data_IF_409481455419
#
_entry.id   IF_409481455419
#
_cell.length_a   1.000
_cell.length_b   1.000
_cell.length_c   1.000
_cell.angle_alpha   90.00
_cell.angle_beta   90.00
_cell.angle_gamma   90.00
#
_symmetry.space_group_name_H-M   'P 1'
#
loop_
_entity.id
_entity.type
_entity.pdbx_description
1 polymer ?
#
# COMPACT_ATOMS: atom_id res chain seq x y z
N UNK A 1 -25.18 26.93 8.94
CA UNK A 1 -24.97 26.64 7.26
C UNK A 1 -23.49 26.87 7.11
N UNK A 2 -22.82 25.59 6.54
CA UNK A 2 -21.87 25.14 6.65
C UNK A 2 -21.46 25.76 4.95
N UNK A 3 -20.12 25.65 4.63
CA UNK A 3 -19.63 26.28 3.10
C UNK A 3 -18.57 25.65 2.43
N UNK A 4 -18.56 24.39 1.91
CA UNK A 4 -17.84 23.55 1.61
C UNK A 4 -17.02 23.99 -0.09
N UNK A 5 -15.86 24.36 -0.28
CA UNK A 5 -15.03 24.45 -1.39
C UNK A 5 -14.38 23.12 -2.18
N UNK A 6 -14.70 22.66 -3.29
CA UNK A 6 -14.33 21.58 -4.29
C UNK A 6 -13.11 21.90 -4.43
N UNK A 7 -12.32 20.35 -5.70
CA UNK A 7 -11.31 20.79 -5.63
C UNK A 7 -11.15 21.61 -7.18
N UNK A 8 -12.42 21.98 -7.45
CA UNK A 8 -12.92 22.40 -8.77
C UNK A 8 -12.82 24.42 -8.63
N UNK A 9 -12.85 24.90 -7.03
CA UNK A 9 -13.64 25.67 -6.86
C UNK A 9 -14.65 25.94 -6.40
N UNK A 10 -15.70 25.32 -6.91
CA UNK A 10 -16.76 25.20 -7.16
C UNK A 10 -17.68 25.13 -5.38
N UNK A 11 -18.64 25.93 -5.05
CA UNK A 11 -18.61 25.90 -3.83
C UNK A 11 -20.60 25.54 -3.87
N UNK A 12 -20.43 24.29 -2.64
CA UNK A 12 -21.83 24.53 -2.10
C UNK A 12 -22.43 24.26 -0.71
N UNK A 13 -23.26 24.79 -0.23
CA UNK A 13 -23.49 25.16 0.81
C UNK A 13 -24.90 23.86 1.59
N UNK A 14 -24.70 23.94 2.65
CA UNK A 14 -24.69 22.63 3.59
C UNK A 14 -25.60 23.36 5.02
N UNK A 15 -26.55 22.69 5.43
CA UNK A 15 -27.77 23.61 6.53
C UNK A 15 -27.16 23.17 7.72
N UNK A 16 -26.36 21.89 7.78
CA UNK A 16 -26.16 20.74 9.04
C UNK A 16 -24.71 20.02 8.66
N UNK A 17 -23.97 20.05 9.66
CA UNK A 17 -22.35 19.12 9.40
C UNK A 17 -23.11 17.82 8.50
N UNK A 18 -21.87 16.84 7.74
CA UNK A 18 -21.97 16.02 6.87
C UNK A 18 -21.10 15.38 6.90
N UNK A 19 -20.73 14.04 7.06
CA UNK A 19 -19.61 13.10 6.99
C UNK A 19 -19.11 13.61 5.85
N UNK A 20 -17.88 13.24 5.20
CA UNK A 20 -17.44 13.14 4.18
C UNK A 20 -18.21 12.14 3.03
N UNK A 21 -18.71 10.78 3.19
CA UNK A 21 -19.55 10.35 2.17
C UNK A 21 -20.71 10.64 1.93
N UNK A 22 -21.83 11.41 3.18
CA UNK A 22 -22.54 11.84 2.73
C UNK A 22 -22.04 13.52 1.33
N UNK A 23 -21.61 13.78 1.89
CA UNK A 23 -20.61 14.85 1.01
C UNK A 23 -20.39 14.24 -0.50
N UNK A 24 -19.94 12.81 -0.47
CA UNK A 24 -19.77 11.88 -1.82
C UNK A 24 -21.08 11.79 -2.53
N UNK A 25 -22.17 11.81 -1.48
CA UNK A 25 -23.39 11.08 -2.06
C UNK A 25 -24.22 12.30 -2.61
N UNK A 26 -23.83 13.79 -1.68
CA UNK A 26 -24.44 14.62 -2.28
C UNK A 26 -24.17 15.12 -3.68
N UNK A 27 -22.64 14.67 -3.81
CA UNK A 27 -22.30 14.94 -5.72
C UNK A 27 -23.16 14.14 -6.55
N UNK A 28 -23.21 13.01 -6.11
CA UNK A 28 -23.40 12.02 -7.06
C UNK A 28 -22.75 10.27 -6.12
N UNK A 29 -24.29 9.30 -6.44
CA UNK A 29 -24.57 8.07 -5.66
C UNK A 29 -22.92 7.17 -6.09
N UNK A 30 -22.74 7.36 -7.37
CA UNK A 30 -21.40 7.09 -7.78
C UNK A 30 -19.97 7.30 -6.98
N UNK A 31 -19.76 8.37 -6.91
CA UNK A 31 -18.53 8.95 -6.22
C UNK A 31 -18.51 8.34 -4.67
N UNK A 32 -19.87 8.72 -4.11
CA UNK A 32 -19.82 7.82 -2.88
C UNK A 32 -19.90 6.75 -2.88
N UNK A 33 -19.98 5.38 -3.44
CA UNK A 33 -19.67 4.40 -3.73
C UNK A 33 -18.38 4.09 -4.18
N UNK A 34 -17.24 4.49 -4.76
CA UNK A 34 -15.92 4.99 -5.05
C UNK A 34 -15.16 5.44 -4.19
N UNK A 35 -15.61 6.66 -3.06
CA UNK A 35 -14.64 7.00 -2.23
C UNK A 35 -14.37 6.16 -0.75
N UNK A 36 -12.91 6.36 -0.84
CA UNK A 36 -12.10 5.14 -0.03
C UNK A 36 -11.57 6.61 1.37
N UNK A 37 -11.65 7.53 1.08
CA UNK A 37 -11.32 8.58 2.24
C UNK A 37 -11.82 10.20 1.61
N UNK A 38 -11.71 10.74 2.18
CA UNK A 38 -11.69 12.70 2.29
C UNK A 38 -10.74 13.19 2.44
N UNK A 39 -10.19 14.54 1.68
CA UNK A 39 -9.26 15.42 2.15
C UNK A 39 -10.12 16.09 2.48
N UNK A 40 -9.58 16.78 3.48
CA UNK A 40 -10.02 18.50 4.57
C UNK A 40 -9.22 19.29 4.55
N UNK A 41 -9.30 20.64 3.86
CA UNK A 41 -7.92 21.20 4.20
C UNK A 41 -6.54 20.35 4.22
N UNK A 42 -6.67 20.00 3.02
CA UNK A 42 -5.33 18.69 2.47
C UNK A 42 -4.51 17.72 3.52
N UNK A 43 -5.50 17.90 4.33
CA UNK A 43 -5.59 16.53 5.34
C UNK A 43 -6.16 15.37 5.05
N UNK A 44 -5.75 14.24 5.26
CA UNK A 44 -6.68 12.73 4.83
C UNK A 44 -7.41 12.34 6.28
N UNK A 45 -8.96 11.53 5.77
CA UNK A 45 -9.39 11.46 6.74
C UNK A 45 -10.75 10.85 6.68
N UNK A 46 -10.73 9.80 7.55
CA UNK A 46 -12.19 8.80 7.04
C UNK A 46 -13.23 8.86 6.27
N UNK A 47 -13.99 8.00 5.60
CA UNK A 47 -15.47 8.61 4.93
C UNK A 47 -16.38 9.31 5.86
N UNK A 48 -16.32 8.73 7.04
CA UNK A 48 -16.77 8.95 8.62
C UNK A 48 -16.62 10.26 9.06
N UNK A 49 -15.58 11.07 9.00
CA UNK A 49 -15.42 11.61 9.14
C UNK A 49 -16.58 12.81 8.91
N UNK A 50 -16.94 13.83 10.25
CA UNK A 50 -17.75 15.33 10.64
C UNK A 50 -17.14 16.20 9.62
N UNK A 51 -17.85 17.03 9.14
CA UNK A 51 -17.48 18.33 8.44
C UNK A 51 -18.27 19.51 9.44
N UNK A 52 -17.89 20.30 10.24
CA UNK A 52 -18.61 20.77 11.23
C UNK A 52 -18.45 22.41 10.57
N UNK A 53 -17.45 22.89 10.29
CA UNK A 53 -17.43 24.05 9.43
C UNK A 53 -16.72 24.46 8.07
N UNK A 54 -16.49 25.32 7.44
CA UNK A 54 -16.61 25.75 6.20
C UNK A 54 -14.87 25.03 6.26
N UNK A 55 -14.89 24.32 4.92
CA UNK A 55 -13.59 23.54 4.79
C UNK A 55 -13.70 23.50 2.91
N UNK A 56 -12.15 23.00 2.59
CA UNK A 56 -11.87 22.49 1.30
C UNK A 56 -11.71 20.98 1.62
N UNK A 57 -12.86 20.33 0.63
CA UNK A 57 -13.16 18.50 0.56
C UNK A 57 -12.55 18.79 -0.97
N UNK A 58 -11.80 17.24 -0.99
CA UNK A 58 -12.12 16.23 -1.93
C UNK A 58 -12.41 15.31 -2.10
N UNK A 59 -12.98 14.16 -2.97
CA UNK A 59 -13.02 12.72 -2.20
C UNK A 59 -11.98 12.39 -2.98
N UNK A 60 -11.56 11.15 -1.97
CA UNK A 60 -10.18 10.30 -2.23
C UNK A 60 -10.81 9.41 -3.21
N UNK A 61 -11.00 8.33 -4.35
CA UNK A 61 -10.78 7.56 -4.70
C UNK A 61 -9.76 6.45 -4.83
N UNK A 62 -9.77 5.04 -5.03
CA UNK A 62 -8.74 4.30 -5.11
C UNK A 62 -7.69 4.27 -6.30
N UNK A 63 -8.25 5.08 -7.08
CA UNK A 63 -7.45 5.49 -8.47
C UNK A 63 -6.32 6.61 -8.04
N UNK A 64 -6.15 7.43 -6.63
CA UNK A 64 -5.35 8.16 -6.89
C UNK A 64 -4.25 7.31 -5.75
N UNK A 65 -3.21 8.14 -5.70
CA UNK A 65 -2.00 7.72 -5.31
C UNK A 65 -2.29 7.45 -4.32
N UNK A 66 -3.03 8.76 -3.30
CA UNK A 66 -3.45 8.55 -2.20
C UNK A 66 -4.58 6.94 -1.39
N UNK A 67 -5.39 7.15 -2.27
CA UNK A 67 -6.31 6.48 -2.33
C UNK A 67 -5.64 4.39 -2.21
N UNK A 68 -4.57 4.45 -3.32
CA UNK A 68 -4.10 2.93 -2.92
C UNK A 68 -3.60 3.00 -2.41
N UNK A 69 -2.74 3.79 -1.49
CA UNK A 69 -2.35 3.51 -0.16
C UNK A 69 -3.09 3.36 0.92
N UNK A 70 -4.21 4.18 1.05
CA UNK A 70 -5.46 3.78 1.92
C UNK A 70 -5.91 2.31 1.64
N UNK A 71 -6.26 1.93 0.11
CA UNK A 71 -6.59 -0.02 0.25
C UNK A 71 -5.16 -0.77 0.66
N UNK A 72 -3.89 -0.67 0.43
CA UNK A 72 -2.72 -1.46 0.93
C UNK A 72 -2.70 -1.44 1.96
N UNK A 73 -3.29 -0.41 2.98
CA UNK A 73 -3.26 -0.46 4.32
C UNK A 73 -4.62 -1.03 4.81
N UNK A 74 -5.66 -0.94 4.47
CA UNK A 74 -6.83 -1.70 5.05
C UNK A 74 -6.41 -3.02 4.55
N UNK A 75 -6.09 -3.85 3.85
CA UNK A 75 -5.43 -4.56 3.34
C UNK A 75 -4.74 -5.88 4.19
N UNK A 76 -3.96 -4.69 4.91
CA UNK A 76 -2.60 -4.94 6.04
C UNK A 76 -3.82 -5.32 7.40
N UNK A 77 -4.44 -4.64 7.63
CA UNK A 77 -5.59 -4.85 8.64
C UNK A 77 -6.18 -6.11 8.38
N UNK A 78 -6.97 -5.90 6.94
CA UNK A 78 -7.64 -7.22 6.71
C UNK A 78 -6.70 -8.79 7.19
N UNK A 79 -5.49 -8.82 6.45
CA UNK A 79 -4.53 -9.92 6.85
C UNK A 79 -4.07 -10.09 8.05
N UNK A 80 -4.19 -8.80 8.92
CA UNK A 80 -4.28 -8.97 10.67
C UNK A 80 -5.44 -10.27 11.00
N UNK A 81 -6.63 -9.59 10.41
CA UNK A 81 -7.55 -10.46 10.88
C UNK A 81 -7.54 -11.58 10.41
N UNK A 82 -7.19 -12.13 9.65
CA UNK A 82 -7.21 -13.32 8.97
C UNK A 82 -6.13 -14.32 9.42
N UNK A 83 -4.82 -13.75 9.85
CA UNK A 83 -4.00 -14.37 10.66
C UNK A 83 -4.85 -14.52 11.84
N UNK A 84 -5.11 -13.78 12.56
CA UNK A 84 -5.74 -14.08 13.84
C UNK A 84 -7.21 -14.97 14.29
N UNK A 85 -7.87 -14.73 13.06
CA UNK A 85 -9.04 -15.38 13.47
C UNK A 85 -8.09 -17.05 12.80
N UNK A 86 -7.40 -17.64 11.88
CA UNK A 86 -6.87 -18.59 11.42
C UNK A 86 -5.63 -19.20 12.78
N UNK A 87 -5.43 -18.40 13.32
CA UNK A 87 -3.94 -18.52 14.37
C UNK A 87 -4.36 -17.57 15.55
N UNK A 88 -4.78 -18.13 16.64
CA UNK A 88 -5.60 -17.33 17.65
C UNK A 88 -4.66 -16.87 18.43
N UNK A 89 -3.50 -17.57 18.43
CA UNK A 89 -2.30 -17.05 19.24
C UNK A 89 -0.88 -16.28 19.08
N UNK A 90 -1.82 -16.06 17.50
CA UNK A 90 -0.53 -15.26 17.28
C UNK A 90 -0.49 -13.94 17.59
N UNK A 91 0.72 -13.30 17.56
CA UNK A 91 0.64 -11.93 18.63
C UNK A 91 0.96 -11.26 17.33
N UNK A 92 -0.34 -9.94 17.06
CA UNK A 92 0.12 -8.64 16.20
C UNK A 92 0.88 -8.32 16.65
N UNK A 93 1.65 -7.44 15.35
CA UNK A 93 2.50 -6.67 15.91
C UNK A 93 2.44 -5.41 15.09
N UNK A 94 2.68 -4.93 13.91
CA UNK A 94 2.66 -3.87 12.93
C UNK A 94 2.29 -3.82 11.44
N UNK A 95 1.90 -3.41 10.79
CA UNK A 95 1.00 -3.90 9.34
C UNK A 95 1.17 -1.75 8.54
N UNK A 96 1.73 -2.25 7.70
CA UNK A 96 1.76 -1.05 6.88
C UNK A 96 1.40 -1.37 5.44
N UNK A 97 1.20 -0.22 4.51
CA UNK A 97 1.43 -0.23 3.23
C UNK A 97 3.31 0.11 2.89
N UNK A 98 3.38 -0.71 1.62
CA UNK A 98 4.83 -0.60 1.16
C UNK A 98 4.96 -0.78 -0.63
N UNK A 99 5.45 0.43 -0.97
CA UNK A 99 5.33 0.39 -2.45
C UNK A 99 4.02 -0.40 -2.96
N UNK A 100 4.15 -1.57 -3.54
CA UNK A 100 2.95 -1.81 -4.39
C UNK A 100 2.15 -2.70 -3.88
N UNK A 101 2.35 -2.51 -2.34
CA UNK A 101 1.98 -3.81 -1.57
C UNK A 101 1.58 -3.11 -0.03
N UNK A 102 1.48 -4.32 0.83
CA UNK A 102 1.44 -4.07 2.50
C UNK A 102 2.17 -5.62 2.78
N UNK A 103 2.71 -5.10 4.10
CA UNK A 103 3.27 -6.28 4.89
C UNK A 103 1.88 -6.29 6.12
N UNK A 104 1.88 -7.37 7.09
CA UNK A 104 2.13 -7.57 8.78
C UNK A 104 2.63 -8.33 8.81
N UNK A 105 3.44 -7.37 10.01
CA UNK A 105 4.22 -8.27 11.02
C UNK A 105 3.76 -8.95 12.47
N UNK A 106 4.30 -10.57 12.95
CA UNK A 106 3.24 -10.85 14.01
C UNK A 106 4.68 -12.07 14.61
N UNK A 107 3.93 -12.18 15.49
CA UNK A 107 5.32 -13.49 16.11
C UNK A 107 3.74 -14.73 16.44
N UNK A 108 4.50 -15.85 16.22
CA UNK A 108 3.56 -17.03 16.81
C UNK A 108 4.67 -18.26 17.16
N UNK A 109 3.90 -18.97 17.65
CA UNK A 109 4.65 -20.29 18.09
C UNK A 109 5.53 -21.24 17.20
N UNK A 110 4.76 -21.52 16.05
CA UNK A 110 5.12 -22.19 15.01
C UNK A 110 5.43 -21.06 14.05
N UNK A 111 6.30 -21.64 13.02
CA UNK A 111 6.90 -20.64 11.64
C UNK A 111 5.34 -20.92 10.54
N UNK A 112 5.23 -20.15 10.14
CA UNK A 112 4.49 -20.37 8.78
C UNK A 112 5.53 -20.45 7.97
N UNK A 113 5.11 -21.22 6.52
CA UNK A 113 5.96 -20.98 5.31
C UNK A 113 5.00 -20.72 4.13
N UNK A 114 5.47 -20.36 2.82
CA UNK A 114 5.01 -20.17 1.89
C UNK A 114 3.58 -21.05 1.66
N UNK A 115 3.31 -22.32 1.46
CA UNK A 115 2.30 -22.73 1.82
C UNK A 115 1.44 -23.04 2.70
N UNK A 116 1.28 -21.95 3.49
CA UNK A 116 0.37 -21.57 4.55
C UNK A 116 -0.69 -20.07 3.95
N UNK A 117 0.30 -19.44 3.10
CA UNK A 117 -0.21 -18.37 2.31
C UNK A 117 -1.51 -18.52 1.89
N UNK A 118 -1.82 -19.59 0.86
CA UNK A 118 -2.85 -19.94 0.42
C UNK A 118 -4.20 -19.42 0.91
N UNK A 119 -4.56 -20.10 2.40
CA UNK A 119 -5.80 -20.73 3.40
C UNK A 119 -5.60 -19.33 4.11
N UNK A 120 -4.47 -18.25 4.12
CA UNK A 120 -4.21 -17.10 4.52
C UNK A 120 -5.26 -16.07 3.51
N UNK A 121 -4.73 -16.54 2.23
CA UNK A 121 -5.31 -15.38 1.14
C UNK A 121 -6.93 -15.70 1.28
N UNK A 122 -6.88 -16.76 1.28
CA UNK A 122 -8.36 -17.64 1.12
C UNK A 122 -9.28 -17.09 2.37
N UNK A 123 -8.99 -17.15 3.53
CA UNK A 123 -10.27 -16.66 4.59
C UNK A 123 -9.66 -14.69 4.42
N UNK A 124 -8.91 -13.91 3.88
CA UNK A 124 -9.04 -12.73 3.33
C UNK A 124 -10.21 -12.38 2.31
N UNK A 125 -9.92 -13.31 1.46
CA UNK A 125 -11.07 -13.30 0.73
C UNK A 125 -12.48 -13.59 1.13
N UNK A 126 -12.84 -14.49 2.35
CA UNK A 126 -13.95 -14.16 3.28
C UNK A 126 -14.38 -13.28 3.52
N UNK A 127 -13.18 -12.59 3.87
CA UNK A 127 -13.39 -11.60 4.90
C UNK A 127 -13.81 -10.17 3.78
N UNK A 128 -13.39 -9.97 3.04
CA UNK A 128 -14.06 -9.40 1.96
C UNK A 128 -14.84 -9.13 1.16
N UNK A 129 -15.24 -10.55 1.25
CA UNK A 129 -17.07 -10.90 0.76
C UNK A 129 -18.14 -10.23 1.83
N UNK A 130 -17.67 -10.66 3.39
CA UNK A 130 -18.74 -10.28 3.84
C UNK A 130 -19.31 -8.70 4.35
N UNK A 131 -18.36 -7.67 3.44
CA UNK A 131 -18.61 -5.98 3.72
C UNK A 131 -18.85 -5.80 4.99
N UNK A 132 -18.06 -6.31 6.11
CA UNK A 132 -17.77 -5.60 7.20
C UNK A 132 -17.40 -3.77 7.04
N UNK A 133 -17.79 -3.17 8.09
CA UNK A 133 -17.11 -2.17 8.37
C UNK A 133 -16.05 -1.49 8.89
N UNK A 134 -15.08 -0.88 8.27
CA UNK A 134 -13.84 -0.51 8.92
C UNK A 134 -13.79 0.77 9.46
N UNK A 135 -13.88 0.83 11.01
CA UNK A 135 -14.55 2.17 11.90
C UNK A 135 -13.39 2.55 12.73
N UNK A 136 -13.13 4.09 12.90
CA UNK A 136 -12.05 4.52 13.91
C UNK A 136 -12.96 4.59 15.04
N UNK A 137 -12.43 4.33 16.08
CA UNK A 137 -12.86 4.61 17.49
C UNK A 137 -11.81 5.30 18.02
N UNK A 138 -12.40 6.53 19.49
CA UNK A 138 -11.88 7.39 20.10
C UNK A 138 -11.05 6.16 21.24
N UNK A 139 -9.25 6.66 21.49
CA UNK A 139 -8.90 5.85 22.53
C UNK A 139 -9.26 5.97 23.49
N UNK A 140 -9.11 4.92 24.80
CA UNK A 140 -9.99 5.03 26.07
C UNK A 140 -9.32 6.06 26.48
N UNK A 141 -10.27 6.49 27.50
CA UNK A 141 -10.15 8.05 28.44
C UNK A 141 -8.34 7.54 29.14
N UNK A 142 -7.54 8.53 29.14
CA UNK A 142 -6.42 8.04 29.80
C UNK A 142 -4.56 7.47 29.17
N UNK A 143 -5.69 6.58 27.78
CA UNK A 143 -4.59 6.18 27.18
C UNK A 143 -4.04 6.75 26.46
N UNK A 144 -2.97 7.18 25.82
CA UNK A 144 -1.90 7.80 24.80
C UNK A 144 -1.42 7.24 23.45
N UNK A 145 -2.32 6.73 22.76
CA UNK A 145 -2.11 6.01 21.50
C UNK A 145 -0.27 6.57 21.04
N UNK A 146 0.50 5.79 20.28
CA UNK A 146 1.57 5.77 19.98
C UNK A 146 1.36 6.75 18.65
N UNK A 147 2.76 7.35 18.08
CA UNK A 147 2.83 7.58 17.34
C UNK A 147 1.39 8.11 16.02
N UNK A 148 0.48 8.68 16.21
CA UNK A 148 -1.27 9.38 15.48
C UNK A 148 -1.61 7.82 15.18
N UNK A 149 -1.20 6.46 16.24
CA UNK A 149 -2.34 5.47 15.60
C UNK A 149 -3.72 5.49 16.19
N UNK A 150 -4.71 4.56 15.78
CA UNK A 150 -5.70 4.87 16.94
C UNK A 150 -6.73 3.74 16.39
N UNK A 151 -7.01 3.15 17.64
CA UNK A 151 -8.10 2.27 17.14
C UNK A 151 -8.86 2.13 15.98
N UNK A 152 -8.67 0.85 15.13
CA UNK A 152 -9.69 0.44 14.24
C UNK A 152 -10.28 -1.17 13.87
N UNK A 153 -11.63 -0.75 13.85
CA UNK A 153 -12.79 -2.24 14.47
C UNK A 153 -12.20 -2.33 13.03
N UNK A 154 -12.33 -4.17 12.63
CA UNK A 154 -13.08 -4.68 11.80
C UNK A 154 -13.83 -6.01 12.14
N UNK A 155 -15.13 -5.64 12.18
CA UNK A 155 -16.41 -6.32 12.63
C UNK A 155 -15.66 -6.08 14.38
N UNK A 156 -15.27 -7.49 15.17
CA UNK A 156 -15.63 -8.10 16.33
C UNK A 156 -13.81 -7.39 16.66
N UNK A 157 -12.90 -7.06 15.64
CA UNK A 157 -11.25 -7.41 15.90
C UNK A 157 -11.05 -5.75 15.55
N UNK A 158 -10.32 -5.39 17.12
CA UNK A 158 -9.73 -4.45 17.38
C UNK A 158 -7.89 -4.31 17.29
N UNK A 159 -7.65 -2.90 16.90
CA UNK A 159 -6.30 -2.99 16.07
C UNK A 159 -5.99 -1.70 16.40
N UNK A 160 -4.68 -1.21 16.75
CA UNK A 160 -3.93 0.10 16.39
C UNK A 160 -3.36 0.00 14.55
N UNK A 161 -4.40 1.12 14.34
CA UNK A 161 -3.30 0.93 13.10
C UNK A 161 -3.46 2.82 12.70
N UNK A 162 -2.62 3.54 11.80
CA UNK A 162 -2.79 4.89 11.43
C UNK A 162 -3.66 4.82 10.06
N UNK A 163 -4.47 6.18 10.49
CA UNK A 163 -5.92 6.41 9.61
C UNK A 163 -5.22 6.91 7.89
N UNK A 164 -5.92 7.18 7.34
CA UNK A 164 -7.56 6.36 7.06
C UNK A 164 -7.60 5.42 6.69
N UNK A 165 -9.11 4.59 6.94
CA UNK A 165 -8.91 3.52 6.04
C UNK A 165 -10.55 3.16 5.27
N UNK A 166 -10.29 2.29 4.12
CA UNK A 166 -11.51 2.02 3.13
C UNK A 166 -12.44 1.67 3.98
N UNK A 167 -14.18 2.46 3.77
CA UNK A 167 -14.97 2.16 4.47
C UNK A 167 -15.87 0.73 5.18
N UNK A 168 -15.35 -0.05 4.13
CA UNK A 168 -15.22 -1.28 4.13
C UNK A 168 -14.69 -2.78 3.08
N UNK A 169 -14.91 -3.80 4.00
CA UNK A 169 -14.35 -4.71 3.44
C UNK A 169 -14.42 -5.38 2.15
N UNK A 170 -15.22 -4.79 1.55
CA UNK A 170 -15.70 -5.11 0.31
C UNK A 170 -15.14 -4.26 -0.86
N UNK A 171 -14.30 -3.02 -0.59
CA UNK A 171 -13.42 -2.15 -1.45
C UNK A 171 -12.02 -3.40 -1.71
N UNK A 172 -12.29 -4.13 -0.81
CA UNK A 172 -10.81 -4.60 -1.08
C UNK A 172 -10.71 -6.26 -1.71
N UNK A 173 -10.76 -5.84 -3.06
CA UNK A 173 -11.28 -7.01 -3.97
C UNK A 173 -9.93 -8.05 -4.70
N UNK A 174 -9.07 -6.87 -5.10
CA UNK A 174 -7.86 -7.42 -5.85
C UNK A 174 -6.97 -7.27 -4.88
N UNK A 175 -6.16 -8.42 -4.34
CA UNK A 175 -5.01 -8.51 -3.65
C UNK A 175 -4.73 -10.05 -4.14
N UNK A 176 -3.22 -9.97 -3.68
CA UNK A 176 -2.33 -11.84 -3.63
C UNK A 176 -1.50 -11.16 -2.22
N UNK A 177 -1.05 -12.61 -1.50
CA UNK A 177 -0.26 -12.98 -0.75
C UNK A 177 1.28 -13.56 -1.72
N UNK A 178 2.57 -12.74 -1.68
CA UNK A 178 3.00 -13.37 -2.84
C UNK A 178 4.74 -14.35 -1.39
N UNK A 179 4.67 -13.72 -0.32
CA UNK A 179 5.88 -13.74 0.40
C UNK A 179 5.93 -14.21 1.78
N UNK A 180 6.62 -14.96 2.41
CA UNK A 180 6.89 -14.85 3.93
C UNK A 180 8.41 -14.69 4.33
N UNK A 181 9.01 -13.57 5.17
CA UNK A 181 9.93 -13.51 5.57
C UNK A 181 10.22 -13.24 7.27
N UNK A 182 11.47 -13.66 8.27
CA UNK A 182 12.00 -13.61 9.13
C UNK A 182 11.66 -15.08 9.99
N UNK A 183 11.61 -15.29 10.94
CA UNK A 183 11.48 -16.45 11.80
C UNK A 183 11.10 -15.93 13.36
N UNK A 184 11.23 -14.37 14.06
CA UNK A 184 10.72 -13.90 14.79
C UNK A 184 11.39 -12.70 15.23
N UNK A 185 10.04 -11.57 14.93
CA UNK A 185 9.01 -11.89 14.04
C UNK A 185 8.79 -12.22 12.73
N UNK A 186 8.08 -12.69 12.22
CA UNK A 186 7.82 -13.20 10.88
C UNK A 186 6.94 -11.47 10.09
N UNK A 187 7.00 -11.82 8.69
CA UNK A 187 6.30 -11.27 8.10
C UNK A 187 5.37 -11.29 7.38
N UNK A 188 4.24 -11.34 6.46
CA UNK A 188 3.57 -11.59 5.35
C UNK A 188 3.57 -10.81 4.26
N UNK A 189 3.86 -10.54 3.05
CA UNK A 189 3.81 -9.47 2.01
C UNK A 189 2.94 -10.20 1.33
N UNK A 190 2.29 -9.00 0.61
CA UNK A 190 1.05 -9.40 -0.46
C UNK A 190 0.61 -7.65 -1.08
N UNK A 191 0.28 -7.73 -2.40
CA UNK A 191 -0.06 -6.50 -2.75
C UNK A 191 -1.54 -6.44 -3.10
N UNK A 192 -2.09 -5.18 -3.18
CA UNK A 192 -3.38 -4.61 -3.93
C UNK A 192 -3.70 -3.73 -4.52
N UNK A 193 -4.55 -4.00 -5.36
CA UNK A 193 -4.82 -2.82 -6.38
C UNK A 193 -6.15 -2.57 -6.09
N UNK A 194 -6.48 -1.48 -7.12
CA UNK A 194 -8.14 -0.92 -7.35
C UNK A 194 -9.01 -2.32 -8.32
N UNK A 195 -8.73 -2.65 -8.97
CA UNK A 195 -8.95 -3.65 -9.72
C UNK A 195 -8.32 -4.99 -9.82
N UNK A 196 -8.86 -5.89 -10.18
CA UNK A 196 -8.55 -7.10 -10.64
C UNK A 196 -7.37 -7.38 -12.13
N UNK A 197 -8.18 -6.44 -12.89
CA UNK A 197 -7.45 -5.84 -14.32
C UNK A 197 -5.99 -5.32 -13.81
N UNK A 198 -6.20 -4.60 -13.31
CA UNK A 198 -4.55 -4.08 -12.74
C UNK A 198 -3.66 -5.27 -11.74
N UNK A 199 -4.70 -5.95 -11.33
CA UNK A 199 -3.13 -6.89 -10.06
C UNK A 199 -3.15 -7.72 -11.53
N UNK A 200 -3.57 -8.19 -12.37
CA UNK A 200 -3.34 -8.92 -13.59
C UNK A 200 -1.89 -8.26 -14.38
N UNK A 201 -2.65 -6.96 -14.63
CA UNK A 201 -1.51 -6.59 -14.92
C UNK A 201 -0.11 -6.52 -14.84
N UNK A 202 -0.44 -5.95 -13.22
CA UNK A 202 0.80 -5.73 -12.41
C UNK A 202 1.58 -6.81 -11.91
N UNK A 203 1.02 -8.22 -12.43
CA UNK A 203 1.71 -9.93 -11.91
C UNK A 203 2.53 -9.98 -13.38
N UNK A 204 2.10 -9.37 -14.99
CA UNK A 204 2.78 -9.09 -15.92
C UNK A 204 4.40 -8.94 -15.17
N UNK A 205 4.74 -10.30 -16.09
CA UNK A 205 6.64 -10.13 -15.98
C UNK A 205 7.44 -9.01 -15.71
N UNK A 206 7.90 -8.03 -15.04
CA UNK A 206 8.53 -6.97 -14.58
C UNK A 206 10.50 -7.48 -15.42
N UNK A 207 10.78 -6.50 -16.18
CA UNK A 207 11.94 -6.14 -17.10
C UNK A 207 13.00 -5.99 -15.99
N UNK A 208 12.97 -5.00 -15.12
CA UNK A 208 13.92 -4.27 -13.97
C UNK A 208 13.51 -4.99 -12.64
N UNK A 209 14.10 -5.66 -11.64
CA UNK A 209 13.84 -5.68 -10.06
C UNK A 209 14.45 -3.96 -9.73
N UNK A 210 14.03 -3.42 -8.62
CA UNK A 210 14.33 -2.20 -7.92
C UNK A 210 14.39 -2.99 -6.33
N UNK A 211 15.93 -2.85 -6.10
CA UNK A 211 16.15 -4.00 -4.69
C UNK A 211 16.55 -3.04 -3.81
N UNK A 212 15.99 -2.37 -2.47
CA UNK A 212 16.75 -2.34 -1.56
C UNK A 212 17.05 -2.75 -0.15
N UNK A 213 18.53 -2.15 -0.20
CA UNK A 213 19.10 -2.79 1.10
C UNK A 213 18.56 -3.08 2.35
N UNK A 214 17.92 -1.74 2.46
CA UNK A 214 17.07 -1.53 3.76
C UNK A 214 15.84 -0.67 3.41
N UNK A 215 14.74 -1.02 4.53
CA UNK A 215 13.78 -0.47 4.37
C UNK A 215 13.98 1.25 4.96
N UNK A 216 14.85 2.16 5.09
CA UNK A 216 15.20 3.30 5.12
C UNK A 216 15.74 3.84 3.82
N UNK A 217 15.80 3.58 2.95
CA UNK A 217 15.70 3.13 1.10
C UNK A 217 14.35 2.67 0.17
N UNK A 218 13.58 2.48 1.11
CA UNK A 218 12.30 2.24 0.54
C UNK A 218 11.19 3.41 -0.25
N UNK A 219 11.22 4.47 0.45
CA UNK A 219 10.65 5.69 -0.54
C UNK A 219 11.44 6.28 -1.78
N UNK A 220 12.75 6.08 -1.71
CA UNK A 220 13.41 6.23 -3.07
C UNK A 220 13.83 5.25 -4.01
N UNK A 221 13.92 3.53 -3.53
CA UNK A 221 13.54 2.30 -4.46
C UNK A 221 12.17 2.59 -5.30
N UNK A 222 10.89 3.23 -4.62
CA UNK A 222 9.67 3.39 -4.93
C UNK A 222 9.80 4.22 -6.09
N UNK A 223 10.47 5.48 -5.65
CA UNK A 223 10.55 7.09 -6.65
C UNK A 223 11.15 6.55 -7.83
N UNK A 224 12.48 5.78 -8.03
CA UNK A 224 13.41 4.97 -9.10
C UNK A 224 12.09 4.04 -9.43
N UNK A 225 11.56 3.06 -8.86
CA UNK A 225 10.71 2.36 -9.57
C UNK A 225 9.38 2.83 -10.37
N UNK A 226 8.83 4.39 -10.22
CA UNK A 226 7.81 5.05 -10.76
C UNK A 226 8.64 5.81 -12.09
N UNK A 227 9.66 6.37 -11.63
CA UNK A 227 10.34 6.98 -12.94
C UNK A 227 10.64 5.69 -13.73
N UNK A 228 10.85 5.00 -13.61
CA UNK A 228 10.85 3.50 -14.54
C UNK A 228 9.71 3.30 -15.91
N UNK A 229 8.45 3.27 -14.89
CA UNK A 229 7.36 3.24 -15.08
C UNK A 229 7.18 4.30 -15.79
N UNK A 230 6.96 5.43 -15.52
CA UNK A 230 6.45 6.69 -16.31
C UNK A 230 7.50 6.99 -17.75
N UNK A 231 8.64 6.08 -18.15
CA UNK A 231 9.62 5.93 -18.48
C UNK A 231 9.37 4.62 -20.10
N UNK A 232 8.02 3.77 -19.40
CA UNK A 232 7.29 3.01 -20.09
C UNK A 232 8.02 1.74 -19.72
N UNK A 233 8.75 1.60 -19.05
CA UNK A 233 9.66 0.07 -18.01
C UNK A 233 8.79 -0.63 -17.14
N UNK A 234 8.74 -1.60 -17.62
CA UNK A 234 7.67 -2.46 -16.48
C UNK A 234 8.74 -3.21 -15.39
N UNK A 235 8.89 -2.07 -14.32
CA UNK A 235 9.53 -2.11 -12.84
C UNK A 235 8.71 -2.62 -11.76
N UNK A 236 9.29 -3.37 -11.01
CA UNK A 236 9.10 -3.35 -9.76
C UNK A 236 10.27 -3.47 -8.55
N UNK A 237 9.76 -2.71 -7.53
CA UNK A 237 10.75 -2.52 -6.02
C UNK A 237 10.56 -3.94 -5.15
N UNK A 238 11.41 -4.73 -4.74
CA UNK A 238 11.71 -5.23 -3.83
C UNK A 238 12.02 -4.73 -2.41
N UNK A 239 10.92 -4.53 -1.77
CA UNK A 239 11.20 -3.69 -0.24
C UNK A 239 11.22 -4.60 0.54
N UNK A 240 11.00 -5.99 0.55
CA UNK A 240 11.38 -7.16 1.72
C UNK A 240 12.60 -6.55 2.48
N UNK A 241 12.11 -7.13 4.04
CA UNK A 241 12.94 -7.00 5.30
C UNK A 241 14.03 -8.02 4.99
N UNK A 242 14.84 -8.44 4.16
CA UNK A 242 15.48 -9.82 3.57
C UNK A 242 17.05 -8.90 3.54
N UNK A 243 18.19 -10.13 3.33
CA UNK A 243 19.57 -9.90 2.91
C UNK A 243 19.48 -9.27 1.56
N UNK A 244 19.84 -8.37 1.03
CA UNK A 244 20.09 -7.64 -0.54
C UNK A 244 20.89 -9.02 -1.45
N UNK A 245 21.65 -10.00 -0.96
CA UNK A 245 22.05 -10.99 -1.70
C UNK A 245 20.79 -11.86 -1.96
N UNK A 246 20.04 -12.30 -1.03
CA UNK A 246 18.95 -13.58 -0.81
C UNK A 246 18.23 -12.71 -2.21
N UNK A 247 17.41 -11.51 -2.06
CA UNK A 247 16.99 -11.17 -3.09
C UNK A 247 17.43 -10.63 -4.84
N UNK A 248 19.10 -10.29 -4.50
CA UNK A 248 19.34 -10.30 -5.61
C UNK A 248 19.39 -11.78 -6.69
N UNK A 249 19.69 -12.99 -5.68
CA UNK A 249 19.57 -14.06 -6.12
C UNK A 249 18.35 -14.77 -7.09
N UNK A 250 17.84 -14.42 -5.76
CA UNK A 250 15.98 -14.68 -6.39
C UNK A 250 15.54 -14.22 -7.70
N UNK A 251 15.84 -13.31 -7.59
CA UNK A 251 15.52 -12.39 -9.05
C UNK A 251 16.43 -12.42 -10.29
N UNK A 252 17.51 -12.39 -10.18
CA UNK A 252 18.67 -12.91 -10.87
C UNK A 252 18.21 -14.12 -12.04
N UNK A 253 17.17 -14.62 -11.51
CA UNK A 253 16.79 -15.78 -12.20
C UNK A 253 15.58 -15.31 -13.04
N UNK A 254 14.55 -14.61 -12.83
CA UNK A 254 13.47 -14.02 -13.11
C UNK A 254 13.67 -12.97 -14.03
N UNK A 255 14.42 -11.76 -14.18
CA UNK A 255 14.36 -10.52 -14.74
C UNK A 255 15.90 -10.49 -15.30
N UNK A 256 15.81 -9.67 -16.37
CA UNK A 256 17.01 -9.50 -16.66
C UNK A 256 17.69 -8.34 -16.68
N UNK A 257 17.79 -7.40 -15.87
CA UNK A 257 18.31 -6.37 -15.04
C UNK A 257 17.76 -6.15 -13.43
N UNK A 258 18.65 -5.72 -12.70
CA UNK A 258 18.27 -5.02 -11.74
C UNK A 258 18.84 -3.88 -11.12
N UNK A 259 17.86 -3.24 -10.31
CA UNK A 259 18.54 -1.90 -9.74
C UNK A 259 19.03 -1.81 -8.41
N UNK A 260 19.98 -1.75 -7.73
CA UNK A 260 20.29 -1.87 -6.42
C UNK A 260 20.41 -0.44 -5.65
N UNK A 261 19.72 -0.01 -4.66
CA UNK A 261 19.58 0.62 -4.21
C UNK A 261 20.30 0.65 -3.02
N UNK A 262 21.44 0.94 -2.55
CA UNK A 262 21.65 1.10 -1.23
C UNK A 262 21.75 3.02 -0.65
N UNK A 263 22.37 3.53 0.76
CA UNK A 263 22.70 4.40 1.37
C UNK A 263 23.33 5.37 0.13
N UNK A 264 24.36 5.31 -0.33
CA UNK A 264 25.14 6.04 -1.05
C UNK A 264 24.22 6.27 -2.59
N UNK A 265 23.66 5.31 -3.06
CA UNK A 265 22.45 5.65 -4.20
C UNK A 265 21.64 6.83 -3.55
N UNK A 266 21.02 6.38 -2.33
CA UNK A 266 20.07 7.38 -1.65
C UNK A 266 20.11 8.66 -1.67
N UNK A 267 21.63 8.79 -1.15
CA UNK A 267 22.16 10.07 -0.65
C UNK A 267 23.09 10.78 -1.99
N UNK A 268 23.45 10.06 -3.24
CA UNK A 268 23.65 10.61 -4.35
C UNK A 268 22.78 10.94 -5.06
N UNK A 269 21.32 10.37 -5.24
CA UNK A 269 20.62 10.58 -6.59
C UNK A 269 20.90 9.68 -7.84
N UNK A 270 21.87 8.57 -7.68
CA UNK A 270 21.81 7.35 -8.09
C UNK A 270 21.43 6.25 -8.07
N UNK A 271 21.56 5.37 -8.99
CA UNK A 271 21.52 4.02 -9.23
C UNK A 271 22.59 3.11 -9.54
N UNK A 272 22.88 1.97 -8.88
CA UNK A 272 23.80 0.57 -9.29
C UNK A 272 22.84 -0.30 -10.65
N UNK A 273 23.56 -0.28 -11.60
CA UNK A 273 22.25 -1.25 -12.42
C UNK A 273 23.36 -2.59 -12.48
N UNK A 274 22.46 -3.53 -12.62
CA UNK A 274 23.14 -4.66 -12.65
C UNK A 274 22.23 -5.60 -13.25
N UNK A 275 22.79 -6.91 -14.75
CA UNK A 275 22.91 -7.91 -15.45
C UNK A 275 22.44 -8.47 -14.76
N UNK A 276 21.42 -9.73 -14.99
CA UNK A 276 20.76 -11.08 -14.53
C UNK A 276 22.35 -11.69 -14.38
N UNK A 277 23.33 -11.82 -15.08
CA UNK A 277 24.75 -12.27 -15.05
C UNK A 277 25.66 -12.00 -14.20
N UNK A 278 25.47 -11.05 -13.64
CA UNK A 278 26.24 -11.01 -12.54
C UNK A 278 27.23 -9.32 -12.90
N UNK A 279 26.98 -8.69 -14.28
CA UNK A 279 27.37 -7.82 -14.95
C UNK A 279 26.76 -6.55 -14.39
N UNK A 280 28.21 -5.93 -13.73
CA UNK A 280 27.94 -4.35 -13.62
C UNK A 280 28.00 -3.29 -14.56
N UNK A 281 26.99 -2.64 -14.86
CA UNK A 281 26.78 -1.38 -15.36
C UNK A 281 27.04 -0.14 -14.95
N UNK A 282 27.59 0.17 -14.01
CA UNK A 282 28.24 1.00 -12.68
C UNK A 282 27.17 1.91 -12.36
N UNK A 283 27.69 2.98 -11.62
CA UNK A 283 26.54 4.33 -11.13
C UNK A 283 26.06 5.03 -11.86
N UNK A 284 24.39 4.94 -12.25
CA UNK A 284 24.05 5.81 -13.52
C UNK A 284 22.77 6.90 -12.63
N UNK A 285 23.16 7.97 -12.95
CA UNK A 285 21.81 8.88 -12.99
C UNK A 285 20.07 8.22 -12.45
N UNK A 286 18.93 8.15 -12.54
CA UNK A 286 17.78 8.41 -12.48
C UNK A 286 17.25 7.87 -14.39
N UNK A 287 17.55 9.41 -14.43
CA UNK A 287 17.19 9.32 -15.84
C UNK A 287 17.90 8.67 -16.77
N UNK A 288 19.78 8.54 -16.37
CA UNK A 288 20.34 8.17 -17.74
C UNK A 288 19.94 6.81 -18.00
N UNK A 289 19.23 5.70 -16.38
CA UNK A 289 18.83 4.65 -16.76
C UNK A 289 17.66 4.39 -17.59
N UNK A 290 16.74 5.38 -17.24
CA UNK A 290 15.17 5.25 -18.05
C UNK A 290 16.15 5.50 -19.42
N UNK A 291 16.63 6.20 -19.95
CA UNK A 291 17.17 6.22 -21.38
C UNK A 291 17.87 5.20 -21.75
N UNK A 292 19.00 4.56 -20.99
CA UNK A 292 19.75 3.19 -21.15
C UNK A 292 18.93 2.48 -21.75
N UNK A 293 17.59 1.72 -20.79
CA UNK A 293 16.46 0.54 -21.00
C UNK A 293 16.32 1.19 -22.11
N UNK A 294 15.52 2.34 -22.56
CA UNK A 294 14.90 2.54 -24.02
C UNK A 294 15.82 2.33 -25.13
N UNK A 295 16.91 2.50 -24.59
CA UNK A 295 17.91 2.63 -25.91
C UNK A 295 18.07 1.09 -26.34
N UNK A 296 17.80 0.14 -25.45
CA UNK A 296 18.19 -1.62 -25.33
C UNK A 296 16.40 -2.22 -25.75
N UNK A 297 15.74 -1.43 -25.88
CA UNK A 297 14.68 -2.17 -26.23
C UNK A 297 13.80 -2.47 -25.73
N UNK A 298 14.06 -2.64 -23.93
CA UNK A 298 13.01 -3.01 -22.78
C UNK A 298 11.92 -2.04 -22.33
N UNK A 299 11.87 -0.84 -22.93
CA UNK A 299 10.86 -0.25 -23.12
C UNK A 299 10.19 0.07 -24.07
N UNK A 300 8.76 -0.34 -24.55
CA UNK A 300 7.92 -0.75 -25.26
C UNK A 300 6.85 0.47 -24.91
N UNK A 301 6.94 1.41 -25.77
CA UNK A 301 5.78 2.43 -25.88
C UNK A 301 4.45 1.29 -25.89
#
# INVERSE_FOLDING_TARGET
>A
MIHITLSDGSLREYDQPLSVYEFAASIGAGLARAAVAGRVDGVLVDCEFMIEADARVGIVTPQEPDGLEILRRSCALMLAVAIKQLYPKAQLQIGSAMGDGFFYEFAFERLLHLVDLAGIEARMRTLAATNHSIRRRKPPPGSTPPEKSLPYLLGDFECLSVGPHVPATRVLQAFALDHISGTAPQRVYGTCWPSQQELDNWRSPPHVIIVSMDERQADYAQSVTEALRRGGVRARADLRNEKVRHKIREHSQQVPYLVVIGEKEKAGGFVSVRSRTGEDFGRMAVDAVCEWLRSIGIARV
#
